data_IF_951681793221
#
_entry.id   IF_951681793221
#
_cell.length_a   1.000
_cell.length_b   1.000
_cell.length_c   1.000
_cell.angle_alpha   90.00
_cell.angle_beta   90.00
_cell.angle_gamma   90.00
#
_symmetry.space_group_name_H-M   'P 1'
#
loop_
_entity.id
_entity.type
_entity.pdbx_description
1 polymer ?
#
# COMPACT_ATOMS: atom_id res chain seq x y z
N UNK A 1 25.45 -3.79 3.81
CA UNK A 1 25.22 -2.49 4.41
C UNK A 1 24.38 -1.80 3.04
N UNK A 2 23.21 -1.15 3.93
CA UNK A 2 22.41 -0.69 3.41
C UNK A 2 22.68 0.67 2.93
N UNK A 3 22.63 1.32 1.57
CA UNK A 3 23.20 2.71 1.56
C UNK A 3 22.14 3.34 2.28
N UNK A 4 22.56 4.65 2.94
CA UNK A 4 21.59 5.78 3.47
C UNK A 4 20.84 6.42 2.89
N UNK A 5 19.55 6.01 2.82
CA UNK A 5 18.57 6.86 2.26
C UNK A 5 19.05 8.32 2.00
N UNK A 6 18.91 9.37 1.64
CA UNK A 6 19.11 10.63 2.18
C UNK A 6 17.71 11.13 1.23
N UNK A 7 16.86 11.79 2.40
CA UNK A 7 16.17 13.21 1.92
C UNK A 7 16.30 14.06 2.27
N UNK A 8 15.71 15.33 1.43
CA UNK A 8 15.74 16.46 1.66
C UNK A 8 15.08 16.97 2.77
N UNK A 9 15.33 17.94 3.67
CA UNK A 9 14.51 18.63 4.67
C UNK A 9 13.10 19.12 3.90
N UNK A 10 11.87 18.88 4.53
CA UNK A 10 10.84 19.41 4.38
C UNK A 10 10.53 20.54 4.79
N UNK A 11 9.78 21.42 4.30
CA UNK A 11 9.46 22.90 4.73
C UNK A 11 8.45 22.71 5.96
N UNK A 12 7.76 22.11 5.86
CA UNK A 12 6.56 22.05 7.22
C UNK A 12 7.27 21.04 8.03
N UNK A 13 6.77 21.14 9.51
CA UNK A 13 6.50 20.07 10.53
C UNK A 13 5.64 19.25 10.14
N UNK A 14 6.30 17.91 10.25
CA UNK A 14 5.11 16.59 10.10
C UNK A 14 4.00 16.59 11.45
N UNK A 15 3.36 16.21 11.26
CA UNK A 15 2.59 16.27 12.94
C UNK A 15 1.65 15.28 12.69
N UNK A 16 1.44 14.34 11.30
CA UNK A 16 0.51 12.95 11.53
C UNK A 16 1.20 11.64 10.21
N UNK A 17 1.08 10.93 10.47
CA UNK A 17 1.49 9.96 9.29
C UNK A 17 0.15 9.12 8.94
N UNK A 18 0.19 9.17 8.07
CA UNK A 18 -0.68 8.13 7.21
C UNK A 18 0.12 6.77 6.30
N UNK A 19 -0.14 5.60 6.53
CA UNK A 19 -0.50 4.69 6.00
C UNK A 19 -1.03 3.95 4.81
N UNK A 20 -0.72 3.31 3.87
CA UNK A 20 -1.06 2.60 2.83
C UNK A 20 -1.14 1.24 3.66
N UNK A 21 -2.00 0.37 3.10
CA UNK A 21 -1.94 -1.00 4.43
C UNK A 21 -1.25 -2.16 3.28
N UNK A 22 -2.04 -2.03 1.87
CA UNK A 22 -1.70 -3.74 1.28
C UNK A 22 -0.22 -3.38 0.69
N UNK A 23 1.20 -4.07 0.83
CA UNK A 23 2.39 -4.12 0.25
C UNK A 23 3.25 -2.48 1.45
N UNK A 24 2.49 -2.28 2.46
CA UNK A 24 3.58 -1.57 3.44
C UNK A 24 3.01 -1.85 4.98
N UNK A 25 2.00 -1.66 5.72
CA UNK A 25 2.03 -2.42 7.08
C UNK A 25 1.94 -4.12 6.71
N UNK A 26 1.41 -4.45 5.86
CA UNK A 26 1.44 -6.11 5.94
C UNK A 26 1.63 -6.82 4.07
N UNK A 27 2.50 -7.97 4.17
CA UNK A 27 3.35 -8.01 3.23
C UNK A 27 1.65 -9.24 2.02
N UNK A 28 0.81 -8.48 1.88
CA UNK A 28 -0.40 -9.41 1.43
C UNK A 28 -0.05 -9.50 -0.18
N UNK A 29 0.57 -8.62 -0.94
CA UNK A 29 0.32 -8.85 -2.03
C UNK A 29 1.03 -9.78 -3.11
N UNK A 30 2.15 -10.24 -2.53
CA UNK A 30 2.68 -11.54 -3.11
C UNK A 30 1.68 -12.58 -2.92
N UNK A 31 0.85 -12.70 -2.04
CA UNK A 31 -0.10 -13.66 -1.58
C UNK A 31 -1.55 -13.16 -2.37
N UNK A 32 -1.73 -12.19 -2.43
CA UNK A 32 -2.71 -11.81 -3.55
C UNK A 32 -2.76 -12.81 -5.06
N UNK A 33 -1.42 -11.95 -5.52
CA UNK A 33 -1.45 -12.17 -7.01
C UNK A 33 -0.44 -14.15 -7.02
N UNK A 34 -0.43 -14.72 -6.11
CA UNK A 34 -0.49 -15.90 -6.31
C UNK A 34 -1.66 -16.71 -6.15
N UNK A 35 -3.09 -16.40 -5.54
CA UNK A 35 -4.47 -16.53 -5.51
C UNK A 35 -4.54 -16.44 -7.10
N UNK A 36 -4.29 -14.86 -7.12
CA UNK A 36 -4.99 -14.40 -8.81
C UNK A 36 -4.30 -15.70 -9.98
N UNK A 37 -2.86 -15.93 -9.78
CA UNK A 37 -2.52 -16.74 -10.42
C UNK A 37 -2.97 -18.59 -10.62
N UNK A 38 -3.56 -18.97 -9.60
CA UNK A 38 -3.93 -20.27 -9.14
C UNK A 38 -5.36 -20.52 -9.83
N UNK A 39 -6.55 -19.05 -9.63
CA UNK A 39 -7.82 -19.19 -9.98
C UNK A 39 -7.88 -18.63 -11.79
N UNK A 40 -6.91 -17.54 -12.30
CA UNK A 40 -6.61 -17.57 -13.71
C UNK A 40 -6.03 -19.26 -14.37
N UNK A 41 -4.96 -19.97 -13.82
CA UNK A 41 -4.97 -21.03 -14.41
C UNK A 41 -5.98 -21.89 -14.44
N UNK A 42 -7.13 -22.06 -13.70
CA UNK A 42 -8.32 -22.79 -13.04
C UNK A 42 -8.80 -22.54 -14.30
N UNK A 43 -8.88 -20.96 -14.70
CA UNK A 43 -9.61 -21.07 -15.97
C UNK A 43 -9.19 -21.05 -17.67
N UNK A 44 -7.86 -22.07 -17.46
CA UNK A 44 -7.79 -22.56 -18.50
C UNK A 44 -6.57 -21.04 -19.15
N UNK A 45 -6.15 -20.17 -18.32
CA UNK A 45 -4.93 -19.25 -18.93
C UNK A 45 -3.72 -19.34 -17.49
N UNK A 46 -2.76 -20.65 -18.09
CA UNK A 46 -1.50 -20.56 -17.40
C UNK A 46 -0.78 -19.50 -16.91
N UNK A 47 -0.59 -19.08 -15.99
CA UNK A 47 0.00 -17.75 -15.71
C UNK A 47 0.94 -17.79 -14.11
N UNK A 48 1.97 -17.53 -13.87
CA UNK A 48 2.88 -18.16 -12.61
C UNK A 48 2.25 -16.68 -11.85
N UNK A 49 2.92 -16.77 -10.15
CA UNK A 49 2.31 -15.74 -9.41
C UNK A 49 3.63 -14.56 -9.97
N UNK A 50 4.38 -14.73 -10.41
CA UNK A 50 5.72 -13.47 -11.00
C UNK A 50 5.55 -13.53 -12.39
N UNK A 51 4.82 -13.52 -13.46
CA UNK A 51 3.98 -13.07 -13.90
C UNK A 51 2.98 -12.43 -13.68
N UNK A 52 2.32 -12.67 -13.17
CA UNK A 52 0.87 -11.83 -12.27
C UNK A 52 1.37 -10.50 -11.22
N UNK A 53 2.43 -10.84 -10.83
CA UNK A 53 3.46 -9.59 -10.50
C UNK A 53 3.91 -8.70 -11.58
N UNK A 54 4.53 -9.33 -12.17
CA UNK A 54 5.47 -8.48 -13.60
C UNK A 54 4.26 -7.87 -14.23
N UNK A 55 3.47 -8.16 -14.29
CA UNK A 55 2.22 -7.94 -15.52
C UNK A 55 0.87 -7.04 -15.05
N UNK A 56 0.52 -7.18 -13.85
CA UNK A 56 -0.33 -6.82 -13.06
C UNK A 56 -0.74 -6.11 -11.34
N UNK A 57 0.48 -5.97 -10.99
CA UNK A 57 0.27 -5.58 -9.77
C UNK A 57 0.81 -3.90 -9.69
N UNK A 58 -0.08 -3.50 -9.01
CA UNK A 58 -0.80 -1.85 -8.95
C UNK A 58 -1.12 -1.38 -10.29
N UNK A 59 -1.52 -2.70 -11.16
CA UNK A 59 -2.74 -2.01 -12.16
C UNK A 59 -4.17 -1.64 -11.93
N UNK A 60 -4.98 -1.32 -12.77
CA UNK A 60 -6.09 -1.08 -11.93
C UNK A 60 -7.07 -2.30 -12.79
N UNK A 61 -7.86 -3.36 -11.98
CA UNK A 61 -8.16 -4.43 -12.27
C UNK A 61 -9.36 -4.74 -13.59
N UNK A 62 -9.53 -3.73 -13.98
CA UNK A 62 -10.05 -3.53 -15.58
C UNK A 62 -9.26 -3.89 -16.73
N UNK A 63 -8.39 -2.99 -16.27
CA UNK A 63 -6.91 -3.03 -17.77
C UNK A 63 -6.53 -4.55 -17.40
N UNK A 64 -6.55 -5.47 -16.27
CA UNK A 64 -5.75 -7.24 -16.33
C UNK A 64 -6.55 -7.64 -16.71
N UNK A 65 -7.87 -7.17 -16.61
CA UNK A 65 -9.07 -7.68 -17.25
C UNK A 65 -9.18 -8.14 -18.64
N UNK A 66 -8.67 -7.20 -19.10
CA UNK A 66 -9.47 -6.60 -20.90
C UNK A 66 -8.25 -7.21 -21.57
N UNK A 67 -7.04 -7.20 -20.94
CA UNK A 67 -5.55 -7.90 -21.33
C UNK A 67 -6.02 -9.34 -21.03
N UNK A 68 -5.83 -9.79 -20.02
CA UNK A 68 -6.38 -11.69 -20.07
C UNK A 68 -7.30 -11.81 -20.78
N UNK A 69 -8.44 -11.27 -21.08
CA UNK A 69 -9.44 -11.49 -22.02
C UNK A 69 -9.51 -11.37 -23.53
N UNK A 70 -8.78 -10.61 -24.12
CA UNK A 70 -8.10 -10.45 -25.24
C UNK A 70 -6.87 -11.67 -25.16
N UNK A 71 -6.39 -12.78 -24.87
CA UNK A 71 -5.31 -13.40 -24.75
C UNK A 71 -6.13 -14.57 -24.71
N UNK A 72 -7.31 -14.52 -23.92
CA UNK A 72 -8.26 -15.93 -23.82
C UNK A 72 -9.29 -16.20 -25.22
N UNK A 73 -9.41 -14.99 -25.28
CA UNK A 73 -10.61 -15.28 -26.56
C UNK A 73 -12.17 -15.09 -25.80
N UNK A 74 -11.86 -15.35 -24.67
CA UNK A 74 -13.14 -15.30 -24.37
C UNK A 74 -13.34 -14.34 -23.04
N UNK A 75 -14.53 -13.65 -22.48
CA UNK A 75 -14.54 -13.19 -21.03
C UNK A 75 -14.22 -14.28 -19.44
N UNK A 76 -13.84 -13.47 -18.86
CA UNK A 76 -13.71 -13.56 -17.98
C UNK A 76 -14.91 -13.58 -16.61
N UNK A 77 -15.37 -14.65 -16.21
CA UNK A 77 -16.59 -14.81 -15.55
C UNK A 77 -16.31 -13.78 -14.17
N UNK A 78 -17.36 -13.44 -14.40
CA UNK A 78 -17.84 -12.24 -13.62
C UNK A 78 -17.64 -12.14 -11.85
N UNK A 79 -17.65 -13.41 -11.45
CA UNK A 79 -17.22 -13.80 -9.97
C UNK A 79 -15.88 -13.86 -9.88
N UNK A 80 -15.33 -13.65 -10.54
CA UNK A 80 -13.71 -14.07 -10.73
C UNK A 80 -12.82 -13.39 -9.70
N UNK A 81 -13.31 -12.17 -9.42
CA UNK A 81 -13.12 -11.01 -8.29
C UNK A 81 -13.31 -11.48 -7.19
N UNK A 82 -14.50 -11.69 -6.82
CA UNK A 82 -14.63 -12.62 -5.57
C UNK A 82 -14.33 -14.07 -4.76
N UNK A 83 -14.01 -14.81 -5.82
CA UNK A 83 -13.51 -15.82 -5.76
C UNK A 83 -11.88 -15.34 -4.97
N UNK A 84 -11.49 -14.78 -5.88
CA UNK A 84 -10.01 -14.27 -5.09
C UNK A 84 -9.64 -13.07 -4.03
N UNK A 85 -10.99 -12.77 -3.96
CA UNK A 85 -11.35 -12.35 -2.68
C UNK A 85 -11.52 -13.06 -1.62
N UNK A 86 -12.41 -13.85 -1.82
CA UNK A 86 -12.73 -15.07 -1.02
C UNK A 86 -11.79 -15.78 -0.46
N UNK A 87 -11.08 -16.31 -1.67
CA UNK A 87 -9.81 -16.92 -1.36
C UNK A 87 -8.87 -16.36 -0.40
N UNK A 88 -8.08 -15.15 -0.65
CA UNK A 88 -7.42 -14.24 -0.19
C UNK A 88 -7.76 -14.26 1.38
N UNK A 89 -8.81 -13.64 1.74
CA UNK A 89 -9.51 -13.60 3.34
C UNK A 89 -9.50 -14.76 3.82
N UNK A 90 -9.29 -16.24 3.29
CA UNK A 90 -9.07 -17.17 4.25
C UNK A 90 -7.72 -17.71 4.25
N UNK A 91 -6.82 -16.99 3.04
CA UNK A 91 -5.23 -17.46 3.40
C UNK A 91 -4.51 -16.43 4.23
N UNK A 92 -5.13 -15.21 4.73
CA UNK A 92 -4.66 -14.36 5.55
C UNK A 92 -4.30 -14.97 7.29
N UNK A 93 -5.69 -15.76 7.13
CA UNK A 93 -5.47 -16.21 8.61
C UNK A 93 -4.50 -16.86 9.30
N UNK A 94 -3.38 -17.65 7.96
CA UNK A 94 -2.50 -18.39 7.88
C UNK A 94 -0.86 -17.93 7.17
N UNK A 95 -0.88 -17.19 6.18
CA UNK A 95 -0.28 -16.83 5.33
C UNK A 95 0.20 -15.29 5.35
N UNK A 96 -0.73 -14.42 5.99
CA UNK A 96 -0.15 -12.95 5.79
C UNK A 96 0.45 -12.53 6.70
N UNK A 97 1.78 -12.06 6.68
CA UNK A 97 2.29 -10.84 7.42
C UNK A 97 2.38 -9.72 7.26
N UNK A 98 2.91 -9.23 9.04
CA UNK A 98 3.43 -7.84 9.35
C UNK A 98 4.48 -7.72 8.30
N UNK A 99 5.05 -6.71 7.63
CA UNK A 99 6.17 -5.87 7.50
C UNK A 99 7.15 -5.85 8.05
N UNK A 100 8.43 -6.35 8.23
CA UNK A 100 9.10 -7.03 8.63
C UNK A 100 9.79 -5.18 8.91
N UNK A 101 10.61 -5.18 10.10
CA UNK A 101 10.64 -3.90 11.13
C UNK A 101 9.49 -2.77 11.32
N UNK A 102 8.59 -3.36 11.11
CA UNK A 102 7.41 -2.06 11.25
C UNK A 102 7.00 -2.07 12.45
N UNK A 103 7.05 -3.14 13.55
CA UNK A 103 6.40 -2.77 15.29
C UNK A 103 7.40 -2.14 15.51
N UNK A 104 9.12 -2.48 15.03
CA UNK A 104 9.70 -1.19 16.01
C UNK A 104 10.07 -0.28 15.25
N UNK A 105 9.78 0.26 14.04
CA UNK A 105 9.76 1.48 14.18
C UNK A 105 8.26 2.17 14.53
N UNK A 106 7.34 1.62 14.65
CA UNK A 106 6.11 2.14 15.52
C UNK A 106 6.55 2.46 16.47
N UNK A 107 6.83 1.79 17.16
CA UNK A 107 7.30 1.41 18.95
C UNK A 107 8.32 3.52 18.84
N UNK A 108 8.99 3.56 18.20
CA UNK A 108 9.68 4.87 18.29
C UNK A 108 8.98 6.33 17.50
N UNK A 109 7.74 5.66 17.10
CA UNK A 109 6.73 7.07 16.45
C UNK A 109 5.54 7.59 17.35
N UNK A 110 5.90 8.79 18.15
CA UNK A 110 5.01 9.45 18.77
C UNK A 110 3.77 9.81 18.10
N UNK A 111 4.04 10.10 16.60
CA UNK A 111 3.23 11.13 16.33
C UNK A 111 1.59 10.18 15.73
N UNK A 112 0.91 10.93 15.52
CA UNK A 112 -0.74 10.53 15.27
C UNK A 112 -0.81 9.25 14.32
N UNK A 113 -1.26 8.39 13.71
CA UNK A 113 -1.18 7.43 12.90
C UNK A 113 -2.57 6.92 12.24
N UNK A 114 -2.71 7.17 10.69
CA UNK A 114 -4.21 6.65 10.20
C UNK A 114 -3.33 5.75 9.33
N UNK A 115 -4.68 4.67 8.90
CA UNK A 115 -4.24 3.67 7.57
C UNK A 115 -5.05 4.54 6.86
N UNK A 116 -5.04 4.50 5.67
CA UNK A 116 -5.70 4.83 4.10
C UNK A 116 -5.74 3.28 3.04
N UNK A 117 -6.40 2.68 2.99
CA UNK A 117 -6.32 1.51 2.18
C UNK A 117 -7.45 1.71 0.86
N UNK A 118 -7.02 1.24 -0.26
CA UNK A 118 -8.13 0.79 -1.42
C UNK A 118 -8.56 -0.47 -0.95
N UNK A 119 -8.96 -1.01 -0.11
CA UNK A 119 -9.18 -2.33 0.52
C UNK A 119 -10.94 -1.69 1.00
N UNK A 120 -11.67 -3.33 1.04
CA UNK A 120 -12.75 -2.59 0.98
C UNK A 120 -12.95 -2.54 3.38
N UNK A 121 -13.37 -2.50 4.23
CA UNK A 121 -13.35 -2.52 5.21
C UNK A 121 -13.49 -3.55 6.09
N UNK A 122 -13.76 -4.36 5.29
CA UNK A 122 -13.72 -5.93 6.13
C UNK A 122 -12.31 -6.80 5.92
N UNK A 123 -11.85 -6.58 4.64
CA UNK A 123 -10.53 -7.22 4.38
C UNK A 123 -9.79 -6.14 4.90
N UNK A 124 -9.37 -4.85 5.11
CA UNK A 124 -9.04 -4.12 6.08
C UNK A 124 -8.99 -4.31 7.10
N UNK A 125 -10.15 -4.44 8.31
CA UNK A 125 -9.96 -4.42 9.76
C UNK A 125 -8.98 -6.43 9.35
N UNK A 126 -9.81 -6.89 8.63
CA UNK A 126 -9.48 -8.65 9.24
C UNK A 126 -7.77 -8.70 8.81
N UNK A 127 -6.66 -8.14 7.77
CA UNK A 127 -5.66 -7.66 7.63
C UNK A 127 -4.91 -7.37 8.88
N UNK A 128 -4.99 -6.17 9.26
CA UNK A 128 -4.85 -5.82 10.56
C UNK A 128 -4.56 -6.09 12.03
N UNK A 129 -6.28 -6.96 12.30
CA UNK A 129 -6.45 -7.68 13.18
C UNK A 129 -5.37 -9.13 13.57
N UNK A 130 -5.21 -9.82 12.10
CA UNK A 130 -4.08 -11.38 11.49
C UNK A 130 -2.88 -10.38 12.31
N UNK A 131 -2.47 -9.27 11.93
CA UNK A 131 -0.87 -9.02 12.48
C UNK A 131 -0.93 -8.31 13.28
N UNK A 132 -2.04 -8.05 14.67
CA UNK A 132 -2.14 -7.25 15.46
C UNK A 132 -1.85 -5.82 15.31
N UNK A 133 -2.19 -5.09 14.23
CA UNK A 133 -2.23 -3.74 14.32
C UNK A 133 -3.46 -3.06 14.24
N UNK A 134 -4.41 -3.52 14.56
CA UNK A 134 -6.13 -3.08 14.41
C UNK A 134 -6.10 -1.90 15.98
N UNK A 135 -6.03 -2.72 16.79
CA UNK A 135 -5.88 -2.05 17.67
C UNK A 135 -5.24 -0.38 18.12
N UNK A 136 -3.89 -0.52 17.34
CA UNK A 136 -3.47 0.50 17.22
C UNK A 136 -3.27 1.77 16.93
N UNK A 137 -4.24 1.59 15.31
CA UNK A 137 -4.77 2.24 14.39
C UNK A 137 -6.25 2.91 14.79
N UNK A 138 -7.20 1.96 15.40
CA UNK A 138 -8.08 2.71 15.52
C UNK A 138 -7.98 3.88 16.73
N UNK A 139 -9.27 4.98 16.16
CA UNK A 139 -10.20 4.93 15.28
C UNK A 139 -9.84 5.38 14.03
N UNK A 140 -8.60 5.54 13.60
CA UNK A 140 -7.78 5.89 12.48
C UNK A 140 -7.29 5.05 11.75
N UNK A 141 -8.81 3.95 11.10
CA UNK A 141 -8.74 3.04 9.92
C UNK A 141 -9.85 3.51 8.51
N UNK A 142 -9.24 4.35 7.41
CA UNK A 142 -9.76 4.33 6.52
C UNK A 142 -9.58 3.82 4.88
N UNK A 143 -11.44 3.33 4.99
CA UNK A 143 -10.92 2.30 3.19
C UNK A 143 -11.61 3.53 2.56
N UNK A 144 -10.90 3.14 1.13
CA UNK A 144 -11.54 3.79 0.04
C UNK A 144 -12.60 3.99 -0.47
N UNK A 145 -13.64 2.99 0.12
CA UNK A 145 -14.98 2.82 -0.08
C UNK A 145 -15.80 4.01 0.42
N UNK A 146 -15.19 5.01 1.55
CA UNK A 146 -15.45 6.16 2.27
C UNK A 146 -15.51 7.40 1.05
N UNK A 147 -15.02 7.18 0.14
CA UNK A 147 -14.86 8.25 -1.03
C UNK A 147 -15.33 7.80 -2.40
N UNK A 148 -15.62 9.42 -2.86
CA UNK A 148 -16.06 9.35 -4.54
C UNK A 148 -15.42 8.77 -5.04
N UNK A 149 -13.35 8.68 -5.32
CA UNK A 149 -12.83 8.44 -6.12
C UNK A 149 -11.59 8.16 -5.15
N UNK A 150 -10.94 6.65 -5.88
CA UNK A 150 -9.69 6.14 -4.94
C UNK A 150 -8.74 6.96 -5.98
N UNK A 151 -7.40 5.88 -5.40
CA UNK A 151 -6.17 6.16 -5.77
C UNK A 151 -6.38 5.65 -7.00
N UNK A 152 -5.82 6.55 -8.24
CA UNK A 152 -4.76 8.00 -8.26
C UNK A 152 -5.65 9.42 -7.39
N UNK A 153 -6.59 9.27 -7.27
CA UNK A 153 -7.29 10.36 -6.94
C UNK A 153 -6.96 10.78 -5.90
N UNK A 154 -7.29 11.92 -4.90
CA UNK A 154 -6.18 12.38 -3.72
C UNK A 154 -7.42 12.43 -2.49
N UNK A 155 -8.70 11.42 -3.21
CA UNK A 155 -9.77 11.47 -1.92
C UNK A 155 -9.73 10.86 -0.84
N UNK A 156 -9.16 9.78 -0.87
CA UNK A 156 -8.87 9.25 0.70
C UNK A 156 -7.77 9.42 1.53
N UNK A 157 -7.18 9.78 0.99
CA UNK A 157 -5.74 10.78 1.79
C UNK A 157 -5.95 12.43 2.51
N UNK A 158 -6.99 13.11 1.52
CA UNK A 158 -7.56 14.16 2.12
C UNK A 158 -8.91 13.69 2.93
N UNK A 159 -9.48 12.66 2.82
CA UNK A 159 -10.38 12.14 4.23
C UNK A 159 -9.29 11.34 5.46
N UNK A 160 -8.24 11.00 4.82
CA UNK A 160 -7.60 11.00 6.32
C UNK A 160 -6.63 11.73 7.13
N UNK A 161 -6.42 12.50 6.29
CA UNK A 161 -5.54 14.59 6.94
C UNK A 161 -6.91 14.43 7.89
N UNK A 162 -8.27 15.03 7.13
CA UNK A 162 -9.62 15.51 7.83
C UNK A 162 -9.68 14.88 9.31
N UNK A 163 -9.86 13.24 9.00
CA UNK A 163 -9.78 12.29 10.04
C UNK A 163 -9.04 12.67 11.51
N UNK A 164 -7.81 12.42 10.88
CA UNK A 164 -6.56 13.46 12.49
C UNK A 164 -6.60 14.96 12.34
N UNK A 165 -7.72 15.69 11.77
CA UNK A 165 -7.43 17.24 11.68
C UNK A 165 -6.35 17.60 11.91
N UNK A 166 -5.51 17.15 10.95
CA UNK A 166 -4.27 17.64 10.41
C UNK A 166 -4.40 18.26 9.14
N UNK A 167 -3.53 19.34 8.47
CA UNK A 167 -3.17 19.97 7.23
C UNK A 167 -2.94 18.81 6.77
N UNK A 168 -3.21 18.92 5.60
CA UNK A 168 -2.65 17.83 4.28
C UNK A 168 -1.16 17.95 4.10
N UNK A 169 -0.69 19.31 4.05
CA UNK A 169 1.13 19.65 4.09
C UNK A 169 1.86 19.38 5.17
N UNK A 170 1.01 18.51 6.63
CA UNK A 170 1.44 17.86 7.50
C UNK A 170 1.23 17.04 8.14
N UNK A 171 0.64 15.63 7.00
CA UNK A 171 0.73 14.70 7.07
C UNK A 171 1.54 14.08 5.65
N UNK A 172 2.60 13.07 6.44
CA UNK A 172 3.10 12.08 6.03
C UNK A 172 2.99 11.06 5.25
N UNK A 173 2.94 10.49 3.81
CA UNK A 173 2.45 9.39 3.46
C UNK A 173 3.44 8.24 3.24
N UNK A 174 3.44 7.22 3.50
CA UNK A 174 3.83 6.15 3.25
C UNK A 174 3.37 5.15 2.36
N UNK A 175 4.11 4.97 1.10
CA UNK A 175 3.22 4.15 0.04
C UNK A 175 4.18 3.33 -0.91
N UNK A 176 3.77 1.93 -1.18
CA UNK A 176 4.18 1.40 -2.30
C UNK A 176 4.16 1.42 -3.79
N UNK A 177 2.75 2.16 -4.24
CA UNK A 177 2.23 1.78 -5.12
C UNK A 177 2.09 3.41 -5.63
N UNK A 178 2.27 2.99 -7.00
CA UNK A 178 2.67 4.21 -8.12
C UNK A 178 1.64 5.03 -7.90
N UNK A 179 0.10 4.60 -7.39
CA UNK A 179 -1.29 5.22 -7.69
C UNK A 179 -0.91 5.83 -6.32
N UNK A 180 -0.43 5.28 -5.51
CA UNK A 180 -1.17 5.62 -4.14
C UNK A 180 0.09 6.80 -4.01
N UNK A 181 1.03 6.78 -4.29
CA UNK A 181 2.03 7.79 -4.46
C UNK A 181 1.69 9.49 -5.14
N UNK A 182 0.97 9.05 -6.47
CA UNK A 182 0.05 10.07 -7.40
C UNK A 182 -0.48 10.47 -6.27
N UNK A 183 -1.54 9.94 -5.84
CA UNK A 183 -2.89 10.28 -4.92
C UNK A 183 -2.03 10.97 -3.58
N UNK A 184 -1.00 10.86 -3.04
CA UNK A 184 -0.38 11.70 -2.28
C UNK A 184 -0.26 12.85 -2.39
N UNK A 185 1.15 13.15 -3.40
CA UNK A 185 1.04 14.14 -4.40
C UNK A 185 0.05 15.12 -4.52
N UNK A 186 -1.11 14.11 -5.15
CA UNK A 186 -2.01 15.50 -6.18
C UNK A 186 -3.08 15.61 -4.21
N UNK A 187 -2.94 15.00 -2.98
CA UNK A 187 -3.37 15.82 -1.86
C UNK A 187 -2.49 16.98 -1.38
N UNK A 188 -1.16 16.98 -2.12
CA UNK A 188 -0.23 17.67 -1.15
C UNK A 188 0.25 17.52 -0.14
N UNK A 189 0.86 16.81 -0.14
CA UNK A 189 1.14 15.18 1.23
C UNK A 189 2.57 15.43 0.81
N UNK A 190 3.54 15.13 1.51
CA UNK A 190 4.72 14.44 1.37
C UNK A 190 4.68 13.07 1.54
N UNK A 191 5.39 12.58 0.50
CA UNK A 191 5.21 10.80 0.45
C UNK A 191 6.70 10.51 0.50
N UNK A 192 6.83 9.25 0.99
CA UNK A 192 8.47 8.04 1.43
C UNK A 192 7.58 6.95 0.77
N UNK A 193 8.34 7.11 -0.54
CA UNK A 193 7.62 5.42 -1.08
C UNK A 193 8.58 3.93 -0.31
N UNK A 194 7.83 3.17 -0.37
CA UNK A 194 8.05 2.09 0.49
C UNK A 194 8.29 0.78 -1.13
N UNK A 195 9.57 0.08 -0.77
CA UNK A 195 9.71 -1.12 -1.94
C UNK A 195 10.31 -2.04 -1.25
N UNK A 196 10.30 -1.98 -0.17
CA UNK A 196 10.21 -3.60 0.84
C UNK A 196 9.41 -4.76 0.79
N UNK A 197 8.11 -4.63 0.17
CA UNK A 197 7.29 -5.21 0.06
C UNK A 197 8.24 -6.39 -1.06
N UNK A 198 7.54 -7.90 -0.48
CA UNK A 198 7.90 -9.14 -1.66
C UNK A 198 7.53 -9.03 -2.82
N UNK A 199 6.64 -8.37 -3.27
CA UNK A 199 6.07 -7.80 -4.85
C UNK A 199 6.62 -6.59 -5.31
N UNK A 200 7.55 -6.17 -4.85
CA UNK A 200 8.50 -5.12 -5.51
C UNK A 200 9.43 -5.63 -6.27
N UNK A 201 9.74 -5.89 -7.70
CA UNK A 201 10.79 -5.44 -8.36
C UNK A 201 11.97 -4.92 -8.46
N UNK A 202 12.97 -5.19 -9.13
CA UNK A 202 14.01 -4.18 -9.73
C UNK A 202 13.62 -3.00 -10.25
N UNK A 203 13.62 -1.76 -9.56
CA UNK A 203 13.11 -0.58 -10.79
C UNK A 203 11.89 0.31 -9.77
N UNK A 204 11.21 -0.73 -8.80
CA UNK A 204 10.04 -0.64 -8.14
C UNK A 204 10.47 1.37 -7.47
N UNK A 205 11.60 1.25 -7.04
CA UNK A 205 11.75 2.33 -6.15
C UNK A 205 11.52 3.68 -7.25
N UNK A 206 12.86 3.56 -8.32
CA UNK A 206 12.12 4.29 -9.94
C UNK A 206 10.90 4.37 -9.96
N UNK A 207 10.29 3.74 -9.91
CA UNK A 207 8.77 4.35 -10.22
C UNK A 207 7.96 5.23 -9.28
N UNK A 208 8.24 5.11 -7.87
CA UNK A 208 7.92 5.53 -7.05
C UNK A 208 8.29 7.28 -6.87
N UNK A 209 9.92 7.16 -7.05
CA UNK A 209 10.39 8.31 -7.30
C UNK A 209 9.53 9.39 -8.64
N UNK A 210 9.71 8.83 -9.83
CA UNK A 210 9.21 9.39 -11.20
C UNK A 210 7.77 9.91 -10.72
N UNK A 211 6.61 9.12 -10.08
CA UNK A 211 5.45 9.14 -9.31
C UNK A 211 5.83 10.50 -8.45
N UNK A 212 6.72 11.16 -8.16
CA UNK A 212 6.70 11.79 -6.56
C UNK A 212 7.16 11.98 -5.83
N UNK A 213 7.37 10.34 -5.43
CA UNK A 213 7.90 10.14 -3.74
C UNK A 213 9.70 10.94 -3.78
N UNK A 214 9.13 11.45 -2.46
CA UNK A 214 10.53 12.58 -2.11
C UNK A 214 12.03 11.63 -1.20
N UNK A 215 11.50 10.24 -1.13
CA UNK A 215 12.82 9.69 -1.45
C UNK A 215 11.72 7.98 -1.38
N UNK A 216 12.50 6.66 -1.21
CA UNK A 216 12.16 5.59 -1.59
C UNK A 216 13.22 4.51 0.00
N UNK A 217 12.88 3.86 0.24
CA UNK A 217 13.19 2.94 1.39
C UNK A 217 12.77 1.58 1.18
N UNK A 218 13.80 0.49 1.62
CA UNK A 218 13.10 -1.06 1.71
C UNK A 218 13.34 -1.65 2.52
N UNK A 219 13.56 -0.72 3.99
CA UNK A 219 13.53 -1.55 5.45
C UNK A 219 12.64 -0.47 6.41
N UNK A 220 11.56 -1.07 6.75
CA UNK A 220 10.70 0.12 7.77
C UNK A 220 11.38 0.34 9.09
N UNK A 221 12.30 -0.51 9.77
CA UNK A 221 13.41 0.34 10.86
C UNK A 221 13.85 1.17 10.12
N UNK A 222 14.37 1.91 9.35
CA UNK A 222 14.52 3.08 8.38
C UNK A 222 13.61 4.14 9.00
N UNK A 223 12.10 3.87 9.29
CA UNK A 223 11.19 5.46 8.67
C UNK A 223 11.34 5.93 10.27
N UNK A 224 11.82 5.71 11.31
CA UNK A 224 11.90 6.59 12.50
C UNK A 224 13.35 7.69 12.06
N UNK A 225 14.39 7.53 11.64
CA UNK A 225 15.35 7.66 10.91
C UNK A 225 15.09 8.83 10.20
N UNK A 226 14.29 8.47 8.60
CA UNK A 226 13.68 9.41 7.73
C UNK A 226 13.35 10.59 8.40
N UNK A 227 12.43 10.22 9.29
CA UNK A 227 10.78 11.45 9.71
C UNK A 227 12.24 12.20 10.10
N UNK A 228 13.22 11.67 11.44
CA UNK A 228 13.92 13.35 11.75
C UNK A 228 15.04 13.90 10.72
N UNK A 229 15.30 13.32 9.23
CA UNK A 229 15.70 13.16 8.36
C UNK A 229 14.75 14.60 7.45
N UNK A 230 14.04 14.50 7.08
CA UNK A 230 12.69 15.37 6.76
C UNK A 230 12.18 16.76 8.03
N UNK A 231 13.03 16.89 9.07
CA UNK A 231 13.03 17.95 10.01
C UNK A 231 11.94 18.02 11.02
N UNK A 232 11.40 16.85 11.39
CA UNK A 232 10.65 16.54 12.82
C UNK A 232 12.06 15.83 13.63
N UNK A 233 11.97 17.25 14.80
CA UNK A 233 12.82 16.81 15.81
C UNK A 233 11.94 15.67 16.56
N UNK A 234 12.02 15.01 17.71
CA UNK A 234 11.76 13.68 18.19
C UNK A 234 10.73 14.49 19.47
#
# INVERSE_FOLDING_TARGET
MSEAVTVQPYPFPIEGLIFDCDGVLIDSETLVCRIAAQELTALGYPITTEQVIARFAGRPDHEMRAEIESELGRPIPADYRDRVNARTVDAYATDLKIMPGLMQALEQIALPLCVASSSFPAKLKLGLEVVGLYERFMPNVVSGTLVAHGKPQPDVFLFAAGWLRISPMRCLVVEDSVAGVTAAVAAGMPVLGFEGGSHCDQGHGERLIKAGACAVFSDMAQLPALLQALGNRP
#
